data_IF_725604496817
#
_entry.id   IF_725604496817
#
_cell.length_a   1.000
_cell.length_b   1.000
_cell.length_c   1.000
_cell.angle_alpha   90.00
_cell.angle_beta   90.00
_cell.angle_gamma   90.00
#
_symmetry.space_group_name_H-M   'P 1'
#
loop_
_entity.id
_entity.type
_entity.pdbx_description
1 polymer ?
#
# COMPACT_ATOMS: atom_id res chain seq x y z
N UNK A 1 13.05 10.84 8.15
CA UNK A 1 11.43 10.24 8.28
C UNK A 1 11.13 9.10 8.42
N UNK A 2 11.02 8.48 9.70
CA UNK A 2 11.28 6.82 9.43
C UNK A 2 9.68 5.79 9.27
N UNK A 3 9.61 4.51 8.99
CA UNK A 3 8.59 3.70 8.51
C UNK A 3 7.19 4.14 9.54
N UNK A 4 7.34 4.26 11.03
CA UNK A 4 6.43 4.38 11.75
C UNK A 4 5.71 5.75 11.22
N UNK A 5 6.43 7.12 10.73
CA UNK A 5 5.91 8.58 10.42
C UNK A 5 4.93 8.69 9.66
N UNK A 6 5.31 7.09 8.41
CA UNK A 6 4.33 6.71 7.83
C UNK A 6 2.82 6.71 7.44
N UNK A 7 1.80 7.28 7.42
CA UNK A 7 0.17 6.76 7.65
C UNK A 7 -0.23 5.67 6.73
N UNK A 8 0.20 4.51 7.07
CA UNK A 8 0.31 3.01 6.57
C UNK A 8 -1.27 2.88 6.69
N UNK A 9 -2.14 1.99 5.93
CA UNK A 9 -3.68 2.22 5.43
C UNK A 9 -3.57 0.54 6.74
N UNK A 10 -3.53 0.34 7.89
CA UNK A 10 -3.44 -0.69 8.52
C UNK A 10 -4.18 -0.11 9.88
N UNK A 11 -4.65 -0.57 10.90
CA UNK A 11 -5.03 -0.85 12.51
C UNK A 11 -4.08 -1.16 13.59
N UNK A 12 -3.10 -0.65 13.71
CA UNK A 12 -2.28 -1.40 14.56
C UNK A 12 -2.78 -1.78 16.24
N UNK A 13 -2.44 -2.92 16.71
CA UNK A 13 -3.12 -2.87 17.79
C UNK A 13 -2.72 -1.55 18.73
N UNK A 14 -3.31 -1.09 19.81
CA UNK A 14 -2.79 -0.53 21.17
C UNK A 14 -1.55 -0.19 21.42
N UNK A 15 -0.83 0.78 21.14
CA UNK A 15 0.38 0.91 21.80
C UNK A 15 1.97 0.14 20.98
N UNK A 16 1.41 -0.09 19.63
CA UNK A 16 2.23 -1.10 18.40
C UNK A 16 2.78 -0.29 17.74
N UNK A 17 4.08 -0.12 17.22
CA UNK A 17 4.55 0.36 15.95
C UNK A 17 4.14 -0.68 14.76
N UNK A 18 3.74 0.45 13.87
CA UNK A 18 3.45 -0.55 12.71
C UNK A 18 4.73 -1.26 12.29
N UNK A 19 4.48 -2.47 11.80
CA UNK A 19 5.43 -3.05 11.24
C UNK A 19 5.26 -3.47 9.88
N UNK A 20 6.25 -4.02 9.20
CA UNK A 20 6.39 -4.82 7.78
C UNK A 20 4.94 -5.79 8.11
N UNK A 21 5.01 -6.25 8.73
CA UNK A 21 4.34 -7.44 9.19
C UNK A 21 2.75 -7.24 9.58
N UNK A 22 2.52 -6.40 9.49
CA UNK A 22 1.17 -5.61 10.07
C UNK A 22 0.69 -5.23 8.41
N UNK A 23 1.28 -5.20 6.99
CA UNK A 23 1.29 -4.82 5.81
C UNK A 23 0.97 -6.22 4.92
N UNK A 24 0.72 -7.51 6.08
CA UNK A 24 0.06 -8.28 4.94
C UNK A 24 -1.84 -7.69 4.68
N UNK A 25 -1.88 -9.06 3.59
CA UNK A 25 -3.53 -8.65 2.81
C UNK A 25 -4.17 -8.40 3.46
N UNK A 26 -4.45 -9.85 4.75
CA UNK A 26 -5.90 -9.65 5.96
C UNK A 26 -6.06 -8.06 6.50
N UNK A 27 -4.72 -7.68 6.89
CA UNK A 27 -4.92 -6.28 8.07
C UNK A 27 -5.46 -5.03 7.17
N UNK A 28 -4.58 -5.24 5.90
CA UNK A 28 -4.64 -4.01 4.87
C UNK A 28 -6.33 -4.26 4.01
N UNK A 29 -7.06 -5.61 4.33
CA UNK A 29 -8.07 -5.68 3.49
C UNK A 29 -8.91 -5.49 4.66
N UNK A 30 -8.75 -5.47 6.14
CA UNK A 30 -9.71 -5.48 7.12
C UNK A 30 -10.18 -4.01 7.79
N UNK A 31 -8.77 -3.17 7.64
CA UNK A 31 -9.01 -1.23 7.23
C UNK A 31 -9.70 -0.82 6.07
N UNK A 32 -9.60 -1.50 4.84
CA UNK A 32 -10.39 -1.11 3.48
C UNK A 32 -11.65 -1.15 3.45
N UNK A 33 -12.00 -2.51 4.37
CA UNK A 33 -13.28 -3.07 4.16
C UNK A 33 -14.16 -2.04 5.56
N UNK A 34 -13.39 -1.67 6.41
CA UNK A 34 -13.80 -1.55 7.84
C UNK A 34 -15.01 -0.10 7.57
N UNK A 35 -14.34 0.84 6.37
CA UNK A 35 -14.79 1.74 5.81
C UNK A 35 -16.44 1.92 5.49
N UNK A 36 -16.47 0.31 4.64
CA UNK A 36 -17.83 0.18 4.41
C UNK A 36 -19.22 0.08 4.84
N UNK A 37 -18.64 -0.31 5.89
CA UNK A 37 -19.24 -0.85 7.68
C UNK A 37 -20.12 0.39 8.12
N UNK A 38 -20.11 1.67 7.78
CA UNK A 38 -20.52 2.87 7.90
C UNK A 38 -21.75 3.12 7.41
N UNK A 39 -22.72 3.14 7.88
CA UNK A 39 -24.24 3.14 7.71
C UNK A 39 -23.96 4.97 7.00
N UNK A 40 -24.36 4.63 5.28
CA UNK A 40 -24.26 5.96 4.31
C UNK A 40 -22.92 5.63 3.68
N UNK A 41 -22.15 4.61 3.39
CA UNK A 41 -21.36 4.96 2.82
C UNK A 41 -21.36 4.51 1.32
N UNK A 42 -21.61 5.42 0.47
CA UNK A 42 -21.57 5.59 -0.99
C UNK A 42 -20.47 5.12 -1.55
N UNK A 43 -18.91 5.01 -1.14
CA UNK A 43 -17.57 4.27 -1.88
C UNK A 43 -17.91 3.09 -1.72
N UNK A 44 -17.71 2.15 -3.27
CA UNK A 44 -17.61 1.03 -3.30
C UNK A 44 -16.37 0.90 -3.20
N UNK A 45 -16.22 -0.82 -3.03
CA UNK A 45 -14.65 -1.46 -2.42
C UNK A 45 -14.29 -0.93 -4.02
N UNK A 46 -14.52 -1.31 -4.42
CA UNK A 46 -13.79 -0.76 -6.26
C UNK A 46 -13.32 0.67 -6.39
N UNK A 47 -13.94 1.86 -5.80
CA UNK A 47 -13.88 3.06 -5.84
C UNK A 47 -12.82 3.11 -4.84
N UNK A 48 -12.94 2.41 -3.46
CA UNK A 48 -11.80 2.63 -2.45
C UNK A 48 -10.09 1.65 -2.63
N UNK A 49 -10.39 1.01 -2.98
CA UNK A 49 -8.88 0.29 -3.91
C UNK A 49 -8.22 1.48 -5.02
N UNK A 50 -9.21 1.01 -6.00
CA UNK A 50 -8.78 2.66 -7.19
C UNK A 50 -7.68 3.62 -6.54
N UNK A 51 -8.41 4.30 -5.52
CA UNK A 51 -8.10 5.35 -5.05
C UNK A 51 -7.12 5.20 -4.00
N UNK A 52 -7.07 4.11 -3.30
CA UNK A 52 -5.71 3.58 -2.63
C UNK A 52 -4.95 3.48 -3.55
N UNK A 53 -5.08 2.71 -4.50
CA UNK A 53 -4.03 2.53 -5.53
C UNK A 53 -2.92 4.06 -6.33
N UNK A 54 -4.00 4.68 -6.43
CA UNK A 54 -3.83 6.27 -7.32
C UNK A 54 -2.76 6.42 -6.28
N UNK A 55 -3.00 7.00 -4.81
CA UNK A 55 -2.10 7.58 -3.83
C UNK A 55 -0.66 6.79 -3.21
N UNK A 56 -0.89 5.41 -3.02
CA UNK A 56 0.13 4.56 -2.93
C UNK A 56 1.09 4.84 -4.40
N UNK A 57 0.77 5.08 -5.54
CA UNK A 57 1.83 4.84 -6.46
C UNK A 57 3.24 4.84 -6.52
N UNK A 58 4.12 4.42 -7.11
CA UNK A 58 5.51 4.63 -6.67
C UNK A 58 5.85 5.99 -6.87
N UNK A 59 5.26 6.47 -8.12
CA UNK A 59 5.30 7.74 -8.63
C UNK A 59 5.17 8.94 -7.83
N UNK A 60 4.13 8.81 -6.81
CA UNK A 60 3.56 9.65 -5.68
C UNK A 60 4.61 9.30 -4.11
N UNK A 61 4.98 7.83 -4.21
CA UNK A 61 5.71 7.30 -3.21
C UNK A 61 6.94 7.91 -2.99
N UNK A 62 7.53 8.48 -4.42
CA UNK A 62 9.43 8.78 -4.78
C UNK A 62 9.45 9.76 -3.90
N UNK A 63 9.03 10.51 -4.04
CA UNK A 63 9.02 12.35 -3.39
C UNK A 63 8.93 11.74 -1.57
N UNK A 64 8.28 11.23 -0.97
CA UNK A 64 7.87 10.58 0.38
C UNK A 64 9.24 9.69 1.03
N UNK A 65 9.80 9.09 -0.35
CA UNK A 65 11.14 7.96 -0.15
C UNK A 65 12.31 9.10 0.23
N UNK A 66 12.18 10.21 -0.59
CA UNK A 66 13.50 11.18 -0.91
C UNK A 66 13.79 11.75 0.62
N UNK A 67 12.62 11.65 1.72
CA UNK A 67 12.47 12.18 3.01
C UNK A 67 12.97 10.94 4.01
N UNK A 68 12.86 9.75 3.31
CA UNK A 68 13.17 8.85 4.76
C UNK A 68 14.40 8.21 5.36
N UNK A 69 14.94 8.12 6.02
CA UNK A 69 16.75 7.99 6.73
C UNK A 69 16.52 6.36 6.20
N UNK A 70 17.74 6.08 5.91
CA UNK A 70 18.67 5.60 5.01
C UNK A 70 18.61 4.07 5.42
N UNK A 71 18.08 4.24 6.94
CA UNK A 71 17.81 2.78 7.72
C UNK A 71 16.53 2.35 7.21
N UNK A 72 15.70 3.12 7.43
CA UNK A 72 14.04 2.77 7.30
C UNK A 72 13.98 2.27 5.45
N UNK A 73 14.29 3.12 4.41
CA UNK A 73 14.67 3.42 2.82
C UNK A 73 13.64 2.00 2.61
N UNK A 74 14.86 0.74 2.91
CA UNK A 74 14.37 -0.82 2.51
C UNK A 74 13.10 -1.07 2.69
N UNK A 75 12.62 -1.50 4.06
CA UNK A 75 11.75 -1.42 5.00
C UNK A 75 10.47 -0.27 4.57
N UNK A 76 10.39 0.88 4.30
CA UNK A 76 9.35 1.60 3.74
C UNK A 76 9.32 1.31 1.84
N UNK A 77 10.21 0.62 1.28
CA UNK A 77 9.61 0.50 -0.04
C UNK A 77 9.38 -0.53 -0.34
N UNK A 78 9.51 -1.96 0.94
CA UNK A 78 9.26 -3.09 0.58
C UNK A 78 7.82 -3.43 1.37
N UNK A 79 7.32 -1.93 2.46
CA UNK A 79 6.10 -1.65 2.91
C UNK A 79 4.79 -1.13 1.68
N UNK A 80 5.48 -0.54 1.13
CA UNK A 80 4.42 0.00 -0.13
C UNK A 80 4.39 -1.10 -1.60
N UNK A 81 5.43 -1.45 -1.85
CA UNK A 81 5.26 -2.71 -2.41
C UNK A 81 3.84 -3.94 -1.85
N UNK A 82 4.23 -4.64 -0.81
CA UNK A 82 3.51 -5.49 0.13
C UNK A 82 2.23 -4.38 -0.33
N UNK A 83 1.90 -3.18 0.34
CA UNK A 83 0.20 -2.69 0.28
C UNK A 83 -0.32 -2.70 -0.84
N UNK A 84 0.46 -2.49 -2.21
CA UNK A 84 0.22 -2.15 -3.30
C UNK A 84 0.01 -3.88 -4.14
N UNK A 85 0.56 -4.48 -4.09
CA UNK A 85 0.20 -6.05 -4.20
C UNK A 85 -1.15 -6.29 -3.57
N UNK A 86 -0.99 -6.45 -1.68
CA UNK A 86 -2.63 -6.40 -1.38
C UNK A 86 -3.90 -5.96 -2.69
N UNK A 87 -3.95 -4.30 -2.78
CA UNK A 87 -4.32 -3.73 -3.04
C UNK A 87 -4.73 -4.15 -4.86
N UNK A 88 -3.66 -4.76 -5.81
CA UNK A 88 -3.87 -5.34 -6.88
C UNK A 88 -4.60 -6.87 -6.63
N UNK A 89 -4.16 -7.56 -5.74
CA UNK A 89 -5.57 -8.76 -5.50
C UNK A 89 -6.95 -8.65 -4.69
N UNK A 90 -7.05 -7.57 -4.27
CA UNK A 90 -8.56 -7.00 -4.18
C UNK A 90 -9.38 -6.43 -4.90
N UNK A 91 -8.39 -5.75 -6.23
CA UNK A 91 -8.73 -5.34 -7.37
C UNK A 91 -9.09 -6.39 -8.39
N UNK A 92 -8.56 -7.55 -8.87
CA UNK A 92 -8.88 -8.72 -9.70
C UNK A 92 -9.56 -9.31 -9.28
N UNK A 93 -10.52 -9.61 -10.22
CA UNK A 93 -11.93 -10.56 -9.99
C UNK A 93 -10.93 -11.78 -10.10
N UNK A 94 -10.29 -12.35 -10.71
CA UNK A 94 -9.86 -13.73 -11.18
C UNK A 94 -8.11 -13.67 -10.84
N UNK A 95 -8.43 -15.34 -10.10
CA UNK A 95 -6.76 -15.79 -10.29
C UNK A 95 -6.07 -15.74 -11.58
N UNK A 96 -4.49 -15.26 -11.20
CA UNK A 96 -3.86 -15.40 -12.46
C UNK A 96 -3.21 -14.15 -13.50
N UNK A 97 -2.64 -13.78 -13.63
CA UNK A 97 -1.41 -13.61 -13.74
C UNK A 97 -0.44 -12.59 -12.80
N UNK A 98 0.88 -13.13 -12.76
CA UNK A 98 2.38 -12.89 -12.10
C UNK A 98 2.71 -11.70 -12.78
N UNK A 99 2.50 -10.46 -12.41
CA UNK A 99 2.63 -9.02 -13.18
C UNK A 99 4.35 -8.88 -13.14
N UNK A 100 4.66 -9.26 -13.96
CA UNK A 100 6.16 -9.61 -14.50
C UNK A 100 6.78 -8.20 -15.00
N UNK A 101 5.21 -7.59 -15.29
CA UNK A 101 5.73 -6.05 -16.06
C UNK A 101 5.75 -5.16 -14.95
N UNK A 102 5.22 -4.87 -13.97
CA UNK A 102 5.10 -3.95 -13.05
C UNK A 102 6.74 -3.63 -12.26
N UNK A 103 7.50 -5.20 -12.33
CA UNK A 103 8.99 -4.70 -11.69
C UNK A 103 9.21 -4.05 -12.87
N UNK A 104 9.42 -4.10 -14.08
CA UNK A 104 9.99 -3.20 -15.62
C UNK A 104 9.41 -1.96 -15.16
N UNK A 105 8.07 -1.59 -15.01
CA UNK A 105 7.87 -0.06 -14.45
C UNK A 105 8.12 0.54 -13.45
N UNK A 106 8.61 -0.24 -12.41
CA UNK A 106 8.76 0.36 -11.18
C UNK A 106 10.58 0.47 -10.82
N UNK A 107 11.27 -0.12 -12.02
CA UNK A 107 12.64 -0.29 -12.35
C UNK A 107 13.41 1.20 -13.20
N UNK A 108 12.66 0.88 -14.05
CA UNK A 108 12.66 1.83 -15.58
C UNK A 108 12.58 3.78 -15.12
N UNK A 109 11.65 4.04 -14.88
CA UNK A 109 11.08 5.40 -14.08
C UNK A 109 12.79 5.90 -13.90
N UNK A 110 14.29 5.60 -13.65
CA UNK A 110 14.97 6.42 -13.13
C UNK A 110 16.27 6.17 -14.23
N UNK A 111 15.68 6.66 -14.95
CA UNK A 111 16.84 6.69 -16.59
C UNK A 111 16.41 7.92 -17.27
N UNK A 112 16.20 8.69 -17.15
CA UNK A 112 16.18 9.87 -17.74
C UNK A 112 16.22 11.25 -16.71
#
# INVERSE_FOLDING_TARGET
LGFDNIPWPVSPAENQRVSLADLMVGRVKEFLLVSQRVRGSTVTKKEHVRSSLLRWHPDKMTSVLAQIVETDLHAVREGIHAFVLCLHQLNSKVESEPILEYRDLIFNLSAD
#
